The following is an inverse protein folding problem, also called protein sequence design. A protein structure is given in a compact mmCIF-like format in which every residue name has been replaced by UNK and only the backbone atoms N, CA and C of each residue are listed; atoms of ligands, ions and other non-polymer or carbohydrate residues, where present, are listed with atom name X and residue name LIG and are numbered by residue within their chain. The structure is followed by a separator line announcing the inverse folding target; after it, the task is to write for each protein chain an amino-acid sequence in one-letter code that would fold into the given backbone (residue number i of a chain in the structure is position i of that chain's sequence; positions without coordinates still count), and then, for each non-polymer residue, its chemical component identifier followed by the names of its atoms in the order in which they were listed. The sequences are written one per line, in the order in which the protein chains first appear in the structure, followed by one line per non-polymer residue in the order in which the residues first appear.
data_IF_382224760169
#
_entry.id   IF_382224760169
#
_cell.length_a   1.000
_cell.length_b   1.000
_cell.length_c   1.000
_cell.angle_alpha   90.00
_cell.angle_beta   90.00
_cell.angle_gamma   90.00
#
_symmetry.space_group_name_H-M   'P 1'
#
loop_
_entity.id
_entity.type
_entity.pdbx_description
1 polymer ?
#
# COMPACT_ATOMS: atom_id res chain seq x y z
N UNK A 1 9.35 -53.74 13.67
CA UNK A 1 8.23 -54.38 14.74
C UNK A 1 9.00 -54.75 16.47
N UNK A 2 9.09 -53.35 17.02
CA UNK A 2 9.60 -53.47 18.49
C UNK A 2 9.21 -51.97 18.97
N UNK A 3 8.16 -52.28 19.43
CA UNK A 3 7.80 -51.78 21.12
C UNK A 3 8.49 -49.85 21.67
N UNK A 4 7.43 -49.33 21.77
CA UNK A 4 7.50 -48.73 23.17
C UNK A 4 6.38 -47.67 23.04
N UNK A 5 5.32 -47.74 23.66
CA UNK A 5 4.47 -47.25 24.52
C UNK A 5 4.88 -45.86 25.50
N UNK A 6 4.50 -44.61 25.14
CA UNK A 6 5.50 -43.55 26.34
C UNK A 6 3.91 -42.68 26.83
N UNK A 7 3.11 -43.53 27.66
CA UNK A 7 2.02 -43.09 29.22
C UNK A 7 2.99 -42.30 29.23
N UNK A 8 1.95 -41.05 29.85
CA UNK A 8 1.39 -40.23 31.10
C UNK A 8 2.92 -39.01 32.00
N UNK A 9 3.16 -37.74 31.01
CA UNK A 9 3.21 -37.21 32.50
C UNK A 9 2.59 -36.24 32.81
N UNK A 10 1.62 -35.99 33.41
CA UNK A 10 1.07 -35.12 34.28
C UNK A 10 1.14 -34.40 35.39
N UNK A 11 2.24 -33.58 35.57
CA UNK A 11 1.85 -33.02 36.82
C UNK A 11 3.00 -31.66 37.31
N UNK A 12 2.80 -30.38 38.01
CA UNK A 12 3.05 -28.95 38.47
C UNK A 12 4.28 -28.51 39.11
N UNK A 13 5.04 -28.08 39.01
CA UNK A 13 5.94 -27.43 40.35
C UNK A 13 6.49 -26.18 39.36
N UNK A 14 5.51 -25.11 39.83
CA UNK A 14 5.90 -23.63 41.29
C UNK A 14 7.40 -23.59 40.83
N UNK A 15 7.69 -22.16 40.37
CA UNK A 15 8.44 -21.21 40.58
C UNK A 15 9.91 -21.53 41.63
N UNK A 16 10.64 -20.73 40.90
CA UNK A 16 11.70 -19.69 41.27
C UNK A 16 12.57 -19.39 40.08
N UNK A 17 12.76 -17.62 40.40
CA UNK A 17 13.83 -17.13 40.00
C UNK A 17 14.59 -17.11 38.55
N UNK A 18 14.12 -15.72 37.96
CA UNK A 18 15.55 -15.56 36.89
C UNK A 18 15.03 -14.34 36.40
N UNK A 19 15.76 -12.92 36.99
CA UNK A 19 15.81 -11.50 36.72
C UNK A 19 14.75 -10.98 36.28
N UNK A 20 14.09 -10.10 37.56
CA UNK A 20 13.32 -8.13 37.50
C UNK A 20 14.55 -7.80 36.86
N UNK A 21 14.59 -6.67 35.39
CA UNK A 21 15.45 -5.90 34.89
C UNK A 21 14.21 -4.34 35.71
N UNK A 22 15.24 -3.54 36.66
CA UNK A 22 14.76 -2.53 37.29
C UNK A 22 14.94 -1.17 36.22
N UNK A 23 13.50 -0.44 36.35
CA UNK A 23 12.81 0.61 35.80
C UNK A 23 13.88 1.81 36.43
N UNK A 24 14.66 2.44 35.76
CA UNK A 24 15.67 3.58 36.50
C UNK A 24 15.31 4.67 35.08
N UNK A 25 14.90 6.24 35.72
CA UNK A 25 14.10 7.07 34.97
C UNK A 25 15.87 7.77 33.92
N UNK A 26 15.71 8.07 32.95
CA UNK A 26 15.86 9.60 32.80
C UNK A 26 15.35 10.52 32.49
N UNK A 27 14.87 11.69 33.58
CA UNK A 27 14.00 13.09 33.48
C UNK A 27 15.53 13.59 32.79
N UNK A 28 15.55 14.50 31.92
CA UNK A 28 16.28 15.76 31.74
C UNK A 28 15.70 16.64 31.69
N UNK A 29 16.04 17.65 32.50
CA UNK A 29 15.32 19.11 33.05
C UNK A 29 14.79 20.00 32.54
N UNK A 30 14.13 20.79 33.00
CA UNK A 30 13.59 21.91 32.95
C UNK A 30 14.97 23.04 33.59
N UNK A 31 14.97 24.04 32.28
CA UNK A 31 16.09 25.07 33.02
C UNK A 31 15.64 26.41 32.56
N UNK A 32 14.79 26.90 33.34
CA UNK A 32 14.17 27.98 33.02
C UNK A 32 15.88 29.13 33.00
N UNK A 33 15.41 29.98 32.23
CA UNK A 33 16.35 31.42 32.36
C UNK A 33 15.01 32.79 32.05
N UNK A 34 14.99 33.62 32.70
CA UNK A 34 14.06 34.78 32.28
C UNK A 34 14.88 35.92 31.55
N UNK A 35 14.15 36.46 31.04
CA UNK A 35 14.32 38.21 30.83
C UNK A 35 15.41 38.45 31.00
N UNK A 36 16.24 39.76 29.75
CA UNK A 36 15.51 40.60 29.27
C UNK A 36 16.41 41.60 28.12
N UNK A 37 15.36 42.06 27.34
CA UNK A 37 15.04 43.60 26.95
C UNK A 37 16.36 43.78 25.31
N UNK A 38 16.35 43.75 24.72
CA UNK A 38 15.08 44.89 23.35
C UNK A 38 15.40 45.01 21.90
N UNK A 39 14.54 45.15 21.27
CA UNK A 39 15.10 45.98 20.04
C UNK A 39 13.66 46.22 19.01
N UNK A 40 12.78 46.89 19.19
CA UNK A 40 11.34 46.43 17.88
C UNK A 40 12.08 47.59 16.72
N UNK A 41 11.85 47.81 15.55
CA UNK A 41 11.80 47.73 14.51
C UNK A 41 11.80 48.50 13.25
N UNK A 42 12.21 48.51 11.75
CA UNK A 42 11.84 49.13 11.01
C UNK A 42 10.91 48.57 9.68
N UNK A 43 9.79 48.93 9.22
CA UNK A 43 8.67 48.92 8.29
C UNK A 43 9.10 48.65 6.77
N UNK A 44 8.71 47.71 6.38
CA UNK A 44 7.88 47.78 5.03
C UNK A 44 6.63 47.18 4.53
N UNK A 45 5.73 47.63 4.33
CA UNK A 45 4.69 47.11 3.71
C UNK A 45 4.88 46.26 2.29
N UNK A 46 4.82 44.98 1.73
CA UNK A 46 4.45 44.78 0.77
C UNK A 46 3.65 43.30 0.39
N UNK A 47 2.54 43.74 0.27
CA UNK A 47 1.33 42.82 -0.08
C UNK A 47 2.05 41.70 -1.22
N UNK A 48 2.17 40.84 -0.88
CA UNK A 48 2.32 39.27 -2.20
C UNK A 48 1.80 38.33 -1.36
N UNK A 49 0.80 37.93 -1.46
CA UNK A 49 0.03 36.91 -1.93
C UNK A 49 1.03 35.84 -1.25
N UNK A 50 0.76 35.07 -0.05
CA UNK A 50 1.53 34.04 0.02
C UNK A 50 0.06 33.26 0.32
N UNK A 51 -0.47 32.55 -1.04
CA UNK A 51 -1.69 31.61 -1.36
C UNK A 51 -1.04 30.25 -0.56
N UNK A 52 -1.43 30.59 0.86
CA UNK A 52 -0.92 29.35 1.45
C UNK A 52 -1.72 27.82 1.24
N UNK A 53 -1.83 27.01 -0.04
CA UNK A 53 -2.18 25.93 -0.51
C UNK A 53 -2.23 24.98 1.10
N UNK A 54 -3.52 24.91 2.00
CA UNK A 54 -3.56 24.18 3.00
C UNK A 54 -3.34 23.14 1.58
N UNK A 55 -3.13 22.16 1.59
CA UNK A 55 -3.22 20.58 1.05
C UNK A 55 -4.15 20.07 2.35
N UNK A 56 -5.70 20.36 1.81
CA UNK A 56 -6.63 19.82 3.36
C UNK A 56 -6.57 18.17 2.21
N UNK A 57 -5.77 17.34 3.27
CA UNK A 57 -6.14 15.74 2.47
C UNK A 57 -7.09 15.39 3.33
N UNK A 58 -8.19 15.29 2.41
CA UNK A 58 -9.64 15.16 2.82
C UNK A 58 -9.12 13.65 3.16
N UNK A 59 -9.75 12.97 4.16
CA UNK A 59 -10.25 11.51 4.40
C UNK A 59 -11.32 10.84 3.77
N UNK A 60 -10.39 10.35 3.04
CA UNK A 60 -11.35 9.40 1.96
C UNK A 60 -12.31 8.53 2.89
N UNK A 61 -13.82 9.41 3.09
CA UNK A 61 -14.79 8.59 4.13
C UNK A 61 -15.11 6.98 2.99
N UNK A 62 -14.89 6.02 4.03
CA UNK A 62 -15.10 4.69 3.23
C UNK A 62 -16.75 4.20 4.23
N UNK A 63 -17.57 4.58 3.22
CA UNK A 63 -18.75 4.53 3.06
C UNK A 63 -19.44 2.68 3.10
N UNK A 64 -19.08 2.28 4.23
CA UNK A 64 -19.66 0.57 4.30
C UNK A 64 -21.32 0.34 4.28
N UNK A 65 -21.35 0.43 2.36
CA UNK A 65 -23.21 -0.24 2.41
C UNK A 65 -22.97 -1.73 2.70
N UNK A 66 -24.11 -2.21 3.40
CA UNK A 66 -23.60 -3.48 3.35
C UNK A 66 -24.82 -4.13 2.09
N UNK A 67 -24.24 -5.24 1.19
CA UNK A 67 -24.61 -6.16 0.42
C UNK A 67 -24.29 -7.56 0.87
N UNK A 68 -25.38 -8.29 0.34
CA UNK A 68 -25.54 -9.85 0.88
C UNK A 68 -24.11 -10.13 2.02
N UNK A 69 -24.66 -10.53 3.16
CA UNK A 69 -23.59 -11.35 3.95
C UNK A 69 -22.11 -11.66 3.21
N UNK A 70 -21.51 -10.24 3.22
CA UNK A 70 -20.07 -10.48 2.69
C UNK A 70 -19.34 -11.73 3.97
N UNK A 71 -18.87 -12.61 2.92
CA UNK A 71 -17.86 -13.89 3.64
C UNK A 71 -16.59 -12.97 4.03
N UNK A 72 -15.97 -12.08 4.10
CA UNK A 72 -14.80 -11.43 4.08
C UNK A 72 -14.81 -9.90 4.67
N UNK A 73 -14.62 -9.44 6.01
CA UNK A 73 -14.52 -7.82 6.16
C UNK A 73 -13.42 -7.12 5.45
N UNK A 74 -11.80 -7.92 5.84
CA UNK A 74 -10.72 -7.47 5.39
C UNK A 74 -10.48 -8.11 4.39
N UNK A 75 -9.77 -9.55 3.89
CA UNK A 75 -9.00 -9.94 3.62
C UNK A 75 -9.29 -10.29 2.25
N UNK A 76 -10.52 -9.94 1.45
CA UNK A 76 -11.07 -10.70 0.09
C UNK A 76 -10.30 -12.17 -0.04
N UNK A 77 -9.89 -11.82 -1.44
CA UNK A 77 -9.20 -12.86 -2.56
C UNK A 77 -8.29 -13.27 -1.69
N UNK A 78 -7.54 -12.51 -0.34
CA UNK A 78 -6.55 -13.60 -0.17
C UNK A 78 -6.93 -14.00 1.16
N UNK A 79 -8.33 -14.49 1.56
CA UNK A 79 -8.84 -15.15 2.25
C UNK A 79 -8.31 -16.87 1.88
N UNK A 80 -8.06 -17.41 0.72
CA UNK A 80 -7.43 -18.54 0.27
C UNK A 80 -6.16 -19.04 1.05
N UNK A 81 -5.38 -18.06 1.92
CA UNK A 81 -4.06 -18.06 2.98
C UNK A 81 -4.36 -18.76 4.10
N UNK A 82 -5.25 -18.28 4.55
CA UNK A 82 -5.68 -18.23 5.99
C UNK A 82 -4.87 -17.97 6.53
N UNK A 83 -4.04 -18.25 8.21
CA UNK A 83 -3.19 -17.14 8.86
C UNK A 83 -1.65 -17.69 8.34
N UNK A 84 -1.31 -18.33 7.58
CA UNK A 84 0.28 -18.43 7.90
C UNK A 84 1.32 -17.27 7.32
N UNK A 85 0.93 -16.17 6.75
CA UNK A 85 1.79 -15.55 6.00
C UNK A 85 1.76 -14.13 6.61
N UNK A 86 0.70 -13.71 7.56
CA UNK A 86 1.01 -12.80 8.50
C UNK A 86 0.55 -11.68 7.90
N UNK A 87 -0.28 -10.69 8.19
CA UNK A 87 -1.17 -8.96 7.81
C UNK A 87 -0.37 -8.74 6.46
N UNK A 88 1.02 -8.25 6.43
CA UNK A 88 1.32 -7.25 5.37
C UNK A 88 1.37 -7.72 4.41
N UNK A 89 2.30 -9.04 4.11
CA UNK A 89 1.86 -9.91 2.85
C UNK A 89 0.69 -10.13 2.26
N UNK A 90 -0.29 -10.19 3.27
CA UNK A 90 -1.39 -10.98 2.58
C UNK A 90 -2.38 -9.15 1.93
N UNK A 91 -2.08 -7.78 2.82
CA UNK A 91 -2.48 -6.50 1.93
C UNK A 91 -1.84 -5.94 0.84
N UNK A 92 -0.35 -6.77 0.67
CA UNK A 92 -0.03 -6.25 -0.64
C UNK A 92 -0.41 -7.25 -1.57
N UNK A 93 -0.49 -8.76 -1.74
CA UNK A 93 -0.72 -9.73 -2.72
C UNK A 93 -2.04 -8.97 -3.05
N UNK A 94 -2.96 -9.34 -2.06
CA UNK A 94 -4.54 -8.66 -2.26
C UNK A 94 -4.88 -7.45 -3.67
N UNK A 95 -3.59 -6.65 -3.15
CA UNK A 95 -3.62 -5.56 -4.39
C UNK A 95 -3.61 -5.97 -5.51
N UNK A 96 -2.17 -6.49 -6.16
CA UNK A 96 -1.99 -7.53 -7.23
C UNK A 96 -2.31 -8.61 -7.82
N UNK A 97 -3.32 -8.98 -7.14
CA UNK A 97 -4.25 -10.06 -7.15
C UNK A 97 -5.80 -9.60 -7.46
N UNK A 98 -6.30 -8.67 -7.10
CA UNK A 98 -7.41 -7.80 -7.48
C UNK A 98 -6.69 -7.09 -8.68
N UNK A 99 -5.82 -6.11 -8.91
CA UNK A 99 -5.03 -6.19 -10.44
C UNK A 99 -4.95 -7.07 -11.42
N UNK A 100 -4.68 -8.49 -10.86
CA UNK A 100 -4.18 -9.36 -11.93
C UNK A 100 -5.74 -9.98 -12.32
N UNK A 101 -6.64 -9.95 -12.08
CA UNK A 101 -7.88 -10.79 -12.30
C UNK A 101 -9.03 -10.10 -12.19
N UNK A 102 -8.60 -8.11 -12.34
CA UNK A 102 -9.71 -7.16 -13.17
C UNK A 102 -9.90 -7.46 -14.69
N UNK A 103 -10.91 -7.04 -15.10
CA UNK A 103 -11.03 -6.85 -16.47
C UNK A 103 -10.44 -5.74 -16.58
N UNK A 104 -9.71 -5.37 -18.35
CA UNK A 104 -9.32 -3.92 -18.38
C UNK A 104 -9.85 -3.44 -19.80
N UNK A 105 -9.89 -2.33 -19.98
CA UNK A 105 -10.40 -1.05 -21.11
C UNK A 105 -9.24 -1.73 -22.50
N UNK A 106 -9.73 -2.69 -23.59
CA UNK A 106 -9.06 -2.66 -24.54
C UNK A 106 -8.74 -1.35 -25.05
N UNK A 107 -7.97 -1.04 -25.83
CA UNK A 107 -7.30 0.24 -26.52
C UNK A 107 -7.96 0.15 -28.01
N UNK A 108 -7.98 -1.09 -28.44
CA UNK A 108 -8.15 -1.31 -29.90
C UNK A 108 -9.71 -1.53 -29.91
N UNK A 109 -10.99 -2.07 -29.07
CA UNK A 109 -12.17 -2.31 -29.21
C UNK A 109 -13.19 -1.61 -28.58
N UNK A 110 -12.25 -0.82 -27.03
CA UNK A 110 -13.02 -0.18 -25.80
C UNK A 110 -13.84 -0.70 -24.99
N UNK A 111 -14.01 -1.97 -25.51
CA UNK A 111 -14.75 -2.78 -24.40
C UNK A 111 -13.94 -3.55 -23.31
N UNK A 112 -14.29 -3.40 -22.11
CA UNK A 112 -13.78 -4.18 -20.96
C UNK A 112 -13.71 -5.61 -21.05
N UNK A 113 -13.04 -6.64 -21.89
CA UNK A 113 -12.77 -8.03 -22.12
C UNK A 113 -11.25 -8.02 -22.01
N UNK A 114 -10.23 -7.57 -21.57
CA UNK A 114 -9.20 -7.92 -21.77
C UNK A 114 -8.59 -8.61 -20.08
N UNK A 115 -7.96 -9.45 -20.60
CA UNK A 115 -7.58 -11.10 -19.55
C UNK A 115 -6.41 -11.16 -19.30
N UNK A 116 -6.17 -11.80 -18.28
CA UNK A 116 -4.17 -11.82 -18.02
C UNK A 116 -4.12 -13.50 -19.02
N UNK A 117 -3.39 -13.10 -19.62
CA UNK A 117 -2.46 -14.86 -20.17
C UNK A 117 -1.81 -15.11 -19.58
N UNK A 118 -0.78 -14.79 -19.66
CA UNK A 118 0.54 -15.06 -18.89
C UNK A 118 1.07 -13.56 -18.26
N UNK A 119 2.09 -13.38 -17.59
CA UNK A 119 3.01 -12.61 -16.83
C UNK A 119 3.36 -11.71 -18.11
N UNK A 120 2.88 -10.41 -18.44
CA UNK A 120 3.06 -9.43 -19.00
C UNK A 120 2.38 -9.06 -20.89
N UNK A 121 1.47 -10.88 -20.73
CA UNK A 121 1.20 -11.28 -21.80
C UNK A 121 -0.55 -10.92 -21.44
N UNK A 122 -1.23 -10.51 -22.16
CA UNK A 122 -2.73 -9.54 -21.69
C UNK A 122 -3.58 -10.15 -23.27
N UNK A 123 -4.39 -10.57 -23.23
CA UNK A 123 -5.17 -10.88 -24.53
C UNK A 123 -7.03 -10.74 -23.97
N UNK A 124 -7.56 -9.83 -25.34
CA UNK A 124 -8.72 -9.29 -24.96
C UNK A 124 -10.01 -10.00 -25.71
N UNK A 125 -10.83 -10.81 -25.20
CA UNK A 125 -11.90 -11.79 -25.48
C UNK A 125 -12.61 -11.07 -26.48
N UNK A 126 -12.56 -9.97 -27.36
CA UNK A 126 -13.59 -9.74 -28.02
C UNK A 126 -12.84 -9.37 -29.48
N UNK A 127 -11.79 -8.84 -29.40
CA UNK A 127 -11.09 -8.66 -30.60
C UNK A 127 -9.78 -9.42 -30.72
N UNK A 128 -9.44 -10.48 -29.78
CA UNK A 128 -8.64 -11.50 -29.94
C UNK A 128 -6.98 -11.08 -29.80
N UNK A 129 -6.39 -10.10 -30.20
CA UNK A 129 -6.00 -9.06 -30.13
C UNK A 129 -5.67 -9.36 -28.78
N UNK A 130 -3.55 -10.00 -29.10
CA UNK A 130 -2.54 -9.73 -27.60
C UNK A 130 -1.78 -8.86 -27.79
N UNK A 131 -1.59 -8.30 -26.33
CA UNK A 131 -0.54 -7.23 -26.31
C UNK A 131 -0.26 -7.27 -24.62
N UNK A 132 1.19 -6.87 -25.31
CA UNK A 132 2.20 -6.89 -23.88
C UNK A 132 2.09 -5.92 -22.89
N UNK A 133 2.26 -5.97 -22.03
CA UNK A 133 2.14 -5.33 -20.78
C UNK A 133 2.70 -5.22 -19.94
N UNK A 134 2.39 -4.99 -18.19
CA UNK A 134 2.89 -5.21 -16.87
C UNK A 134 2.76 -6.40 -16.59
N UNK A 135 3.25 -7.48 -15.87
CA UNK A 135 2.99 -8.50 -14.99
C UNK A 135 1.58 -8.45 -14.56
N UNK A 136 1.02 -7.39 -13.55
CA UNK A 136 0.16 -7.63 -13.10
C UNK A 136 -0.91 -6.21 -13.50
N UNK A 137 -0.51 -5.32 -14.42
CA UNK A 137 -1.68 -4.12 -14.94
C UNK A 137 -1.20 -4.04 -16.39
N UNK A 138 -2.13 -4.36 -17.14
CA UNK A 138 -1.83 -3.79 -18.73
C UNK A 138 -0.93 -2.70 -19.30
N UNK A 139 -0.90 -1.60 -18.61
CA UNK A 139 -0.60 -0.44 -18.45
C UNK A 139 0.69 0.14 -17.42
N UNK A 140 1.93 -0.13 -16.69
CA UNK A 140 2.92 0.52 -16.30
C UNK A 140 2.47 1.90 -16.36
N UNK A 141 3.22 2.92 -14.88
CA UNK A 141 3.24 4.35 -14.88
C UNK A 141 4.50 4.93 -15.63
N UNK A 142 5.57 3.70 -16.29
CA UNK A 142 6.81 4.12 -16.75
C UNK A 142 6.74 3.93 -18.24
N UNK A 143 5.71 2.81 -18.81
CA UNK A 143 5.42 2.43 -20.19
C UNK A 143 4.51 3.76 -20.58
N UNK A 144 3.63 4.70 -19.56
CA UNK A 144 2.73 5.43 -19.96
C UNK A 144 4.31 7.01 -20.50
N UNK A 145 4.70 6.69 -19.70
CA UNK A 145 6.06 8.15 -19.50
C UNK A 145 6.50 7.76 -20.79
N UNK A 146 6.87 6.44 -21.46
CA UNK A 146 7.82 6.01 -22.47
C UNK A 146 6.96 6.40 -23.79
N UNK A 147 5.45 6.22 -23.74
CA UNK A 147 4.94 6.44 -24.92
C UNK A 147 4.76 8.10 -25.14
N UNK A 148 4.56 8.76 -23.93
CA UNK A 148 4.36 10.18 -24.01
C UNK A 148 5.88 10.72 -24.79
N UNK A 149 6.65 9.99 -24.45
CA UNK A 149 8.20 10.94 -24.57
C UNK A 149 8.61 10.62 -26.20
N UNK A 150 8.65 9.16 -26.34
CA UNK A 150 8.65 8.83 -27.80
C UNK A 150 8.09 9.57 -29.09
N UNK A 151 6.73 10.15 -28.83
CA UNK A 151 5.82 10.85 -28.90
C UNK A 151 6.09 12.03 -29.38
N UNK A 152 6.60 13.25 -28.84
CA UNK A 152 7.22 14.05 -28.36
C UNK A 152 8.20 14.79 -29.28
N UNK A 153 9.29 13.03 -28.90
CA UNK A 153 10.34 13.47 -29.47
C UNK A 153 10.81 13.04 -31.63
N UNK A 154 9.56 12.29 -31.73
CA UNK A 154 9.39 12.05 -33.03
C UNK A 154 8.52 13.40 -33.88
N UNK A 155 7.67 13.50 -32.94
CA UNK A 155 6.73 15.34 -33.46
C UNK A 155 8.19 16.19 -33.57
N UNK A 156 9.04 16.42 -33.33
CA UNK A 156 10.70 17.26 -32.92
C UNK A 156 11.41 16.86 -34.16
N UNK A 157 11.16 15.56 -34.23
CA UNK A 157 12.11 15.35 -35.43
C UNK A 157 11.48 14.96 -36.99
N UNK A 158 10.30 15.39 -37.41
CA UNK A 158 9.80 15.62 -38.30
C UNK A 158 9.70 17.08 -38.87
N UNK A 159 9.42 17.72 -38.19
CA UNK A 159 9.28 19.48 -38.14
C UNK A 159 10.56 19.92 -38.21
#
# INVERSE_FOLDING_TARGET
MAVKDHTLFNSPCVNSRILCIPNLGRQWPLRSYSSTLEFLPPPFTHLSLYLLVTVQSTPVHYESTKHPAKRTKKVGITGKYGVRYGSSLRRQVKKLEIQQHARYDCSFCGKQTVRRGAAGVWTCGSCKKTVAGGAYTVSTAAAATVRSTIRRLREMAEA
#
